data_IF_244365927183
#
_entry.id   IF_244365927183
#
_cell.length_a   1.000
_cell.length_b   1.000
_cell.length_c   1.000
_cell.angle_alpha   90.00
_cell.angle_beta   90.00
_cell.angle_gamma   90.00
#
_symmetry.space_group_name_H-M   'P 1'
#
loop_
_entity.id
_entity.type
_entity.pdbx_description
1 polymer ?
#
# COMPACT_ATOMS: atom_id res chain seq x y z
N UNK A 1 12.79 -3.01 -19.03
CA UNK A 1 12.71 -3.86 -18.00
C UNK A 1 12.40 -3.92 -17.23
N UNK A 2 11.12 -4.50 -16.98
CA UNK A 2 10.13 -4.56 -15.43
C UNK A 2 10.16 -5.12 -14.08
N UNK A 3 9.69 -5.04 -13.14
CA UNK A 3 10.18 -6.09 -11.86
C UNK A 3 10.19 -6.92 -11.90
N UNK A 4 10.59 -8.38 -11.77
CA UNK A 4 10.18 -9.10 -11.71
C UNK A 4 9.36 -9.44 -10.38
N UNK A 5 8.38 -11.11 -10.12
CA UNK A 5 8.13 -11.18 -8.79
C UNK A 5 8.68 -11.17 -7.72
N UNK A 6 10.31 -11.45 -7.87
CA UNK A 6 11.43 -11.26 -6.78
C UNK A 6 11.30 -10.04 -6.25
N UNK A 7 11.42 -8.94 -7.20
CA UNK A 7 11.69 -7.54 -7.29
C UNK A 7 10.53 -6.91 -7.03
N UNK A 8 9.40 -7.15 -7.28
CA UNK A 8 8.22 -6.90 -6.57
C UNK A 8 8.01 -7.11 -5.07
N UNK A 9 8.27 -8.41 -5.13
CA UNK A 9 8.50 -8.71 -3.54
C UNK A 9 9.49 -7.77 -2.63
N UNK A 10 10.96 -7.88 -2.99
CA UNK A 10 11.72 -6.77 -2.14
C UNK A 10 10.99 -5.50 -2.22
N UNK A 11 10.73 -5.26 -3.24
CA UNK A 11 9.97 -3.58 -3.35
C UNK A 11 9.10 -3.66 -2.20
N UNK A 12 8.43 -4.18 -2.24
CA UNK A 12 6.97 -4.45 -0.85
C UNK A 12 7.24 -4.88 0.33
N UNK A 13 8.82 -5.06 0.29
CA UNK A 13 9.34 -5.31 1.98
C UNK A 13 10.05 -4.08 2.28
N UNK A 14 10.81 -4.05 1.05
CA UNK A 14 11.14 -2.14 1.52
C UNK A 14 10.68 -1.31 2.14
N UNK A 15 9.68 -1.42 1.32
CA UNK A 15 8.04 -0.15 1.72
C UNK A 15 7.78 -0.70 3.26
N UNK A 16 7.67 -1.98 3.67
CA UNK A 16 7.12 -1.91 4.85
C UNK A 16 8.12 -1.46 5.40
N UNK A 17 9.35 -2.01 5.78
CA UNK A 17 10.45 -1.57 6.40
C UNK A 17 10.41 -0.16 6.64
N UNK A 18 10.66 0.54 5.16
CA UNK A 18 10.29 2.26 5.71
C UNK A 18 9.55 2.72 6.30
N UNK A 19 7.67 2.13 6.52
CA UNK A 19 6.41 2.50 7.21
C UNK A 19 6.78 2.41 8.49
N UNK A 20 7.40 0.96 8.72
CA UNK A 20 7.17 0.54 10.64
C UNK A 20 8.31 1.28 11.00
N UNK A 21 9.57 1.89 9.90
CA UNK A 21 10.59 2.50 10.91
C UNK A 21 10.29 4.33 10.78
N UNK A 22 9.30 4.85 9.83
CA UNK A 22 8.84 6.07 10.25
C UNK A 22 7.48 6.31 11.27
N UNK A 23 7.54 5.01 12.29
CA UNK A 23 6.11 4.97 13.29
C UNK A 23 6.30 6.03 14.20
N UNK A 24 7.07 6.81 14.76
CA UNK A 24 7.04 7.74 15.75
C UNK A 24 7.18 8.76 15.46
N UNK A 25 7.69 9.44 13.82
CA UNK A 25 7.12 10.15 13.09
C UNK A 25 5.98 10.71 12.82
N UNK A 26 5.11 9.34 12.16
CA UNK A 26 3.71 9.42 11.96
C UNK A 26 2.74 9.50 13.17
N UNK A 27 3.35 9.09 14.24
CA UNK A 27 2.03 9.23 15.30
C UNK A 27 2.72 10.55 16.12
N UNK A 28 3.76 11.07 16.10
CA UNK A 28 3.99 12.31 16.26
C UNK A 28 2.98 13.58 15.49
N UNK A 29 3.19 13.30 14.09
CA UNK A 29 2.24 13.97 13.08
C UNK A 29 0.64 14.01 12.93
N UNK A 30 0.43 12.67 13.83
CA UNK A 30 -0.81 12.37 14.07
C UNK A 30 -1.82 12.95 15.32
N UNK A 31 -0.84 12.89 15.90
CA UNK A 31 -1.07 13.80 17.41
C UNK A 31 -1.37 14.86 17.40
N UNK A 32 -1.13 15.76 16.47
CA UNK A 32 -0.89 17.03 16.30
C UNK A 32 -2.02 17.69 15.59
N UNK A 33 -3.20 16.42 15.02
CA UNK A 33 -5.08 16.85 14.07
C UNK A 33 -5.41 15.53 14.37
N UNK A 34 -5.25 14.71 14.98
CA UNK A 34 -5.57 13.39 15.09
C UNK A 34 -5.47 12.74 16.77
N UNK A 35 -5.76 11.67 16.74
CA UNK A 35 -5.44 10.67 18.21
C UNK A 35 -4.33 10.11 18.24
N UNK A 36 -3.51 10.07 17.60
CA UNK A 36 -1.77 9.76 17.90
C UNK A 36 -1.54 8.14 17.26
N UNK A 37 -2.64 7.46 16.62
CA UNK A 37 -2.84 6.04 16.85
C UNK A 37 -2.33 5.87 15.21
N UNK A 38 -2.00 6.59 14.28
CA UNK A 38 -1.62 6.44 12.83
C UNK A 38 -0.10 5.67 12.99
N UNK A 39 0.52 6.48 13.46
CA UNK A 39 1.85 5.22 13.24
C UNK A 39 2.07 3.98 13.87
N UNK A 40 1.11 3.80 14.97
CA UNK A 40 1.33 2.57 16.04
C UNK A 40 0.74 1.79 14.55
N UNK A 41 -0.48 1.87 13.98
CA UNK A 41 -1.90 1.26 12.82
C UNK A 41 -0.41 0.80 12.26
N UNK A 42 0.11 2.08 11.66
CA UNK A 42 0.77 1.88 10.38
C UNK A 42 2.15 0.85 10.43
N UNK A 43 2.75 1.00 11.92
CA UNK A 43 4.07 -0.48 11.79
C UNK A 43 3.13 -1.72 12.13
N UNK A 44 1.94 -1.97 12.51
CA UNK A 44 1.07 -3.31 13.04
C UNK A 44 0.78 -3.70 11.75
N UNK A 45 0.30 -2.65 10.79
CA UNK A 45 -0.61 -3.09 9.24
C UNK A 45 1.17 -3.35 8.68
N UNK A 46 1.96 -2.74 8.03
CA UNK A 46 3.29 -2.98 7.50
C UNK A 46 3.83 -4.31 7.92
N UNK A 47 4.16 -4.22 9.06
CA UNK A 47 4.74 -5.71 9.81
C UNK A 47 3.61 -7.28 9.27
N UNK A 48 2.69 -6.79 9.61
CA UNK A 48 1.96 -7.53 8.67
C UNK A 48 1.98 -8.72 7.39
N UNK A 49 1.97 -7.22 6.46
CA UNK A 49 2.18 -6.91 5.15
C UNK A 49 3.42 -7.99 4.41
N UNK A 50 4.53 -7.58 5.40
CA UNK A 50 5.81 -7.91 5.41
C UNK A 50 6.09 -9.87 5.39
N UNK A 51 5.08 -9.73 6.93
CA UNK A 51 5.39 -11.28 6.96
C UNK A 51 4.59 -12.08 5.89
N UNK A 52 3.49 -11.75 5.74
CA UNK A 52 2.86 -12.26 4.63
C UNK A 52 3.31 -12.59 3.25
N UNK A 53 4.31 -11.93 2.98
CA UNK A 53 5.50 -11.93 1.60
C UNK A 53 6.52 -12.38 1.48
N UNK A 54 7.17 -12.48 3.17
CA UNK A 54 8.75 -12.43 3.29
C UNK A 54 8.82 -14.01 2.94
N UNK A 55 9.72 -14.35 2.25
CA UNK A 55 10.35 -16.09 2.08
C UNK A 55 9.25 -16.90 1.52
N UNK A 56 8.43 -16.11 0.70
CA UNK A 56 6.61 -16.99 0.04
C UNK A 56 7.53 -16.76 -1.23
N UNK A 57 6.80 -18.26 -2.00
CA UNK A 57 7.06 -17.87 -3.73
C UNK A 57 5.17 -17.40 -4.31
N UNK A 58 5.33 -16.90 -4.94
CA UNK A 58 4.03 -15.96 -5.59
C UNK A 58 4.14 -16.55 -7.21
N UNK A 59 2.82 -16.35 -7.97
CA UNK A 59 2.92 -17.14 -9.19
C UNK A 59 3.05 -16.27 -10.03
N UNK A 60 2.66 -14.85 -9.57
CA UNK A 60 2.44 -13.64 -9.89
C UNK A 60 2.92 -12.15 -9.30
N UNK A 61 2.68 -11.34 -10.49
CA UNK A 61 3.36 -9.63 -9.69
C UNK A 61 2.07 -9.22 -8.62
N UNK A 62 0.98 -9.85 -8.97
CA UNK A 62 -0.69 -8.81 -8.90
C UNK A 62 -0.85 -9.93 -7.05
N UNK A 63 -0.28 -11.04 -7.82
CA UNK A 63 -0.48 -11.81 -5.74
C UNK A 63 0.19 -11.80 -4.48
N UNK A 64 1.36 -11.26 -5.10
CA UNK A 64 2.61 -10.45 -4.12
C UNK A 64 1.71 -9.45 -3.80
N UNK A 65 1.00 -8.66 -4.30
CA UNK A 65 0.59 -7.11 -3.66
C UNK A 65 -1.05 -7.39 -3.12
N UNK A 66 -1.62 -8.31 -3.73
CA UNK A 66 -2.91 -8.64 -2.80
C UNK A 66 -2.56 -9.94 -1.31
N UNK A 67 -1.63 -10.20 -1.66
CA UNK A 67 -1.01 -11.06 -0.32
C UNK A 67 -0.77 -9.98 0.55
N UNK A 68 -0.07 -8.97 0.42
CA UNK A 68 0.39 -7.40 1.46
C UNK A 68 -0.56 -7.13 1.72
N UNK A 69 -1.52 -6.88 0.92
CA UNK A 69 -2.88 -5.97 1.40
C UNK A 69 -3.85 -6.85 2.26
N UNK A 70 -3.93 -8.05 2.19
CA UNK A 70 -4.36 -9.06 3.09
C UNK A 70 -3.72 -9.31 4.15
N UNK A 71 -2.72 -9.05 4.30
CA UNK A 71 -1.71 -8.80 5.93
C UNK A 71 -2.11 -7.86 6.42
N UNK A 72 -2.34 -6.59 5.87
CA UNK A 72 -2.87 -5.16 6.46
C UNK A 72 -3.92 -5.35 6.80
N UNK A 73 -4.85 -6.03 6.25
CA UNK A 73 -6.29 -6.16 6.51
C UNK A 73 -6.76 -6.55 7.87
N UNK A 74 -6.03 -8.18 8.17
CA UNK A 74 -6.52 -8.86 9.35
C UNK A 74 -5.82 -8.24 10.08
N UNK A 75 -5.09 -7.20 10.39
CA UNK A 75 -4.31 -7.09 11.78
C UNK A 75 -4.48 -5.46 11.90
N UNK A 76 -4.89 -4.72 10.88
CA UNK A 76 -4.93 -2.77 11.02
C UNK A 76 -6.36 -2.81 11.50
N UNK A 77 -6.77 -2.19 12.38
CA UNK A 77 -7.55 -1.46 12.54
C UNK A 77 -8.35 -0.18 12.07
N UNK A 78 -9.31 0.33 12.05
CA UNK A 78 -9.44 2.12 12.08
C UNK A 78 -9.13 2.37 10.33
N UNK A 79 -9.15 3.20 10.06
CA UNK A 79 -8.96 4.05 9.09
C UNK A 79 -7.61 3.69 7.81
N UNK A 80 -6.85 3.55 8.53
CA UNK A 80 -5.52 3.22 7.72
C UNK A 80 -5.55 1.73 7.02
N UNK A 81 -5.98 0.85 8.61
CA UNK A 81 -6.46 -0.97 7.79
C UNK A 81 -7.28 -1.45 6.10
N UNK A 82 -8.30 -0.11 6.29
CA UNK A 82 -9.35 -0.45 5.54
C UNK A 82 -8.50 0.81 4.29
N UNK A 83 -7.87 1.85 4.18
CA UNK A 83 -7.39 2.28 2.68
C UNK A 83 -6.09 1.80 2.41
N UNK A 84 -5.34 1.24 3.31
CA UNK A 84 -3.79 0.41 2.35
C UNK A 84 -4.33 -0.79 1.71
N UNK A 85 -4.81 -1.44 3.24
CA UNK A 85 -5.37 -2.71 2.41
C UNK A 85 -6.44 -2.96 0.86
N UNK A 86 -7.24 -1.41 0.92
CA UNK A 86 -8.08 -1.09 -0.70
C UNK A 86 -6.60 -0.79 -1.50
N UNK A 87 -5.32 -0.39 -1.22
CA UNK A 87 -4.67 0.44 -1.92
C UNK A 87 -3.87 -1.09 -2.54
N UNK A 88 -3.28 -1.83 -1.69
CA UNK A 88 -2.81 -3.02 -2.62
C UNK A 88 -3.32 -3.97 -3.28
N UNK A 89 -4.75 -4.56 -2.48
CA UNK A 89 -5.62 -4.87 -3.12
C UNK A 89 -6.23 -4.70 -4.70
N UNK A 90 -6.44 -3.34 -4.83
CA UNK A 90 -6.79 -2.83 -5.88
C UNK A 90 -5.50 -3.05 -6.84
N UNK A 91 -4.69 -2.65 -6.39
CA UNK A 91 -3.08 -2.45 -7.66
C UNK A 91 -3.21 -3.82 -7.95
N UNK A 92 -3.26 -4.89 -7.01
CA UNK A 92 -3.04 -6.29 -6.90
C UNK A 92 -3.57 -6.88 -8.03
N UNK A 93 -5.06 -6.27 -8.19
CA UNK A 93 -6.01 -6.83 -9.32
C UNK A 93 -5.50 -6.13 -10.39
N UNK A 94 -5.12 -4.99 -10.31
CA UNK A 94 -5.15 -4.77 -11.55
C UNK A 94 -4.20 -4.86 -12.39
N UNK A 95 -2.87 -5.43 -11.60
CA UNK A 95 -2.01 -6.22 -12.54
C UNK A 95 -1.63 -7.46 -12.56
N UNK A 96 -3.31 -8.04 -12.59
CA UNK A 96 -3.70 -9.48 -12.74
C UNK A 96 -2.51 -10.66 -12.60
N UNK A 97 -2.11 -11.38 -13.68
CA UNK A 97 -1.68 -12.36 -13.61
C UNK A 97 0.28 -12.31 -13.84
N UNK A 98 0.26 -10.78 -14.22
CA UNK A 98 1.54 -10.89 -14.76
C UNK A 98 3.07 -11.15 -14.55
N UNK A 99 3.74 -11.78 -14.88
CA UNK A 99 5.20 -12.18 -14.67
C UNK A 99 5.96 -10.86 -13.71
N UNK A 100 5.66 -9.71 -14.80
CA UNK A 100 6.98 -8.90 -14.34
C UNK A 100 5.86 -7.27 -14.60
N UNK A 101 6.18 -6.40 -13.28
CA UNK A 101 5.67 -4.93 -13.29
C UNK A 101 6.58 -4.14 -14.00
N UNK A 102 6.09 -3.64 -15.43
CA UNK A 102 6.47 -2.53 -15.94
C UNK A 102 6.26 -1.42 -15.11
N UNK A 103 6.56 0.02 -15.45
CA UNK A 103 6.27 1.35 -15.40
C UNK A 103 4.62 1.78 -15.09
N UNK A 104 4.67 0.89 -16.88
CA UNK A 104 2.97 1.78 -17.16
C UNK A 104 1.89 0.74 -16.70
N UNK A 105 2.22 -0.65 -15.99
CA UNK A 105 1.55 -1.08 -14.97
C UNK A 105 1.42 -0.67 -13.55
N UNK A 106 2.52 -0.36 -13.69
CA UNK A 106 2.40 0.34 -11.88
C UNK A 106 1.41 1.76 -11.76
N UNK A 107 1.58 2.25 -12.93
CA UNK A 107 0.99 3.95 -12.95
C UNK A 107 -0.70 3.21 -12.77
N UNK A 108 -0.65 2.59 -13.60
CA UNK A 108 -2.51 2.07 -14.28
C UNK A 108 -2.55 1.37 -12.84
N UNK A 109 -2.09 0.52 -12.02
CA UNK A 109 -2.55 -0.03 -10.70
C UNK A 109 -2.75 1.04 -9.74
N UNK A 110 -1.77 2.03 -9.44
CA UNK A 110 -1.89 3.35 -8.78
C UNK A 110 -2.74 3.73 -8.87
N UNK A 111 -3.36 4.30 -10.23
CA UNK A 111 -4.34 5.15 -11.10
C UNK A 111 -5.89 4.16 -10.39
N UNK A 112 -5.99 2.61 -10.36
CA UNK A 112 -6.67 2.08 -10.04
C UNK A 112 -6.81 2.32 -8.32
N UNK A 113 -5.82 1.99 -7.63
CA UNK A 113 -5.79 2.30 -6.69
C UNK A 113 -6.43 3.64 -5.72
N UNK A 114 -6.36 5.02 -5.90
CA UNK A 114 -6.36 6.24 -6.06
C UNK A 114 -7.87 5.90 -6.11
N UNK A 115 -8.39 5.58 -7.32
CA UNK A 115 -10.52 4.99 -7.54
C UNK A 115 -10.76 4.54 -6.63
N UNK A 116 -10.01 3.20 -6.01
CA UNK A 116 -10.50 2.11 -4.99
C UNK A 116 -10.99 2.79 -3.62
N UNK A 117 -9.94 4.02 -3.35
CA UNK A 117 -9.77 4.48 -1.59
C UNK A 117 -10.70 5.59 -1.59
N UNK A 118 -10.87 5.91 -3.09
CA UNK A 118 -11.64 7.59 -3.30
C UNK A 118 -13.59 7.03 -2.84
N UNK A 119 -13.77 5.79 -3.47
CA UNK A 119 -14.64 5.08 -3.59
C UNK A 119 -14.88 4.57 -2.10
N UNK A 120 -14.47 3.94 -1.52
CA UNK A 120 -14.16 3.24 -0.17
C UNK A 120 -14.43 4.62 1.14
N UNK A 121 -13.36 5.94 0.68
CA UNK A 121 -13.30 6.41 2.31
C UNK A 121 -14.37 8.11 1.46
N UNK A 122 -14.89 8.08 0.59
CA UNK A 122 -15.47 9.76 -0.04
C UNK A 122 -14.62 10.60 0.19
N UNK A 123 -13.47 10.14 0.25
CA UNK A 123 -12.42 11.73 0.13
C UNK A 123 -11.96 11.83 -1.12
N UNK A 124 -11.40 13.11 -1.68
CA UNK A 124 -11.19 13.70 -2.37
C UNK A 124 -9.68 14.29 -2.82
N UNK A 125 -9.05 14.57 -3.57
CA UNK A 125 -7.64 15.53 -3.92
C UNK A 125 -8.25 17.10 -3.25
N UNK A 126 -7.44 17.38 -1.92
CA UNK A 126 -7.30 18.61 -1.59
C UNK A 126 -7.98 18.30 -0.11
N UNK A 127 -8.90 17.34 -0.17
CA UNK A 127 -9.00 17.36 1.31
C UNK A 127 -8.41 16.89 2.71
N UNK A 128 -6.57 17.15 2.12
CA UNK A 128 -5.96 16.97 2.98
C UNK A 128 -5.58 15.19 3.44
N UNK A 129 -5.64 14.28 2.54
CA UNK A 129 -5.86 12.98 2.98
C UNK A 129 -4.38 12.31 1.93
N UNK A 130 -4.02 11.23 1.87
CA UNK A 130 -3.04 10.41 1.52
C UNK A 130 -3.53 10.26 0.01
N UNK A 131 -4.80 10.54 -0.69
CA UNK A 131 -4.68 10.97 -1.62
C UNK A 131 -3.87 11.72 -2.07
N UNK A 132 -3.78 13.20 -1.65
CA UNK A 132 -2.85 14.08 -2.03
C UNK A 132 -1.33 13.88 -2.27
N UNK A 133 -0.83 13.06 -1.67
CA UNK A 133 0.48 12.05 -2.25
C UNK A 133 0.65 11.30 -3.24
N UNK A 134 -0.68 10.56 -3.23
CA UNK A 134 -0.59 9.19 -4.24
C UNK A 134 -1.19 9.31 -5.52
N UNK A 135 -1.86 9.88 -5.69
CA UNK A 135 -2.24 10.53 -7.20
C UNK A 135 -1.25 11.19 -7.83
N UNK A 136 -0.75 12.10 -7.15
CA UNK A 136 0.51 12.94 -8.06
C UNK A 136 1.30 11.58 -8.25
N UNK A 137 1.95 11.01 -7.37
CA UNK A 137 3.04 10.21 -7.65
C UNK A 137 2.21 8.87 -8.88
N UNK A 138 1.21 8.93 -8.89
CA UNK A 138 0.50 7.76 -9.49
C UNK A 138 0.64 8.67 -11.11
N UNK A 139 0.62 9.51 -11.21
CA UNK A 139 0.26 10.48 -12.52
C UNK A 139 1.78 11.07 -13.00
N UNK A 140 3.05 10.84 -11.92
CA UNK A 140 4.17 11.13 -12.68
C UNK A 140 4.32 10.33 -13.12
N UNK A 141 4.68 8.56 -12.91
CA UNK A 141 5.48 7.26 -13.85
C UNK A 141 4.94 7.21 -15.18
#
# INVERSE_FOLDING_TARGET
MGLSVEDTRALLIAVADSVVAAKDMLTEADSAIGDGDHGIGMAVGFEAARKEIEGKDFADVGAVWKAAGMGIMKTSGGACGAVFSTLFRSAGKSLGAAETMETPALAAALAEAVDAIKARGGANLGDKTMLDALAPAAAAL
#
